data_IF_033484157038
#
_entry.id   IF_033484157038
#
_cell.length_a   1.000
_cell.length_b   1.000
_cell.length_c   1.000
_cell.angle_alpha   90.00
_cell.angle_beta   90.00
_cell.angle_gamma   90.00
#
_symmetry.space_group_name_H-M   'P 1'
#
loop_
_entity.id
_entity.type
_entity.pdbx_description
1 polymer ?
#
# COMPACT_ATOMS: atom_id res chain seq x y z
N UNK A 1 -6.76 17.98 -13.63
CA UNK A 1 -6.12 16.53 -12.91
C UNK A 1 -6.96 16.32 -12.02
N UNK A 2 -7.03 14.98 -12.04
CA UNK A 2 -7.66 13.75 -11.62
C UNK A 2 -7.13 13.53 -10.23
N UNK A 3 -8.01 12.73 -9.17
CA UNK A 3 -7.48 12.28 -8.17
C UNK A 3 -8.11 11.38 -7.92
N UNK A 4 -7.23 10.18 -7.07
CA UNK A 4 -7.15 8.42 -7.14
C UNK A 4 -6.98 8.92 -5.91
N UNK A 5 -8.10 7.77 -5.27
CA UNK A 5 -7.76 7.20 -3.58
C UNK A 5 -6.73 5.57 -3.83
N UNK A 6 -5.84 5.66 -3.05
CA UNK A 6 -5.57 4.31 -3.15
C UNK A 6 -5.27 3.93 -1.44
N UNK A 7 -6.02 2.84 -2.00
CA UNK A 7 -6.36 1.72 -0.26
C UNK A 7 -5.45 0.65 -0.46
N UNK A 8 -4.65 0.15 0.33
CA UNK A 8 -4.23 -0.63 0.55
C UNK A 8 -4.65 -2.09 1.12
N UNK A 9 -5.51 -2.93 0.19
CA UNK A 9 -6.63 -3.88 0.35
C UNK A 9 -6.10 -5.22 1.04
N UNK A 10 -4.44 -5.77 1.70
CA UNK A 10 -3.86 -6.40 2.26
C UNK A 10 -3.57 -6.34 4.00
N UNK A 11 -3.43 -7.36 4.40
CA UNK A 11 -2.80 -7.43 5.64
C UNK A 11 -1.52 -7.77 6.25
N UNK A 12 -0.92 -7.38 7.12
CA UNK A 12 -0.16 -7.44 7.53
C UNK A 12 -0.12 -7.66 8.88
N UNK A 13 0.68 -8.90 9.20
CA UNK A 13 0.79 -9.15 10.46
C UNK A 13 2.30 -8.62 11.26
N UNK A 14 1.93 -8.51 12.37
CA UNK A 14 3.56 -7.63 13.22
C UNK A 14 2.55 -7.85 14.88
N UNK A 15 4.06 -7.95 15.84
CA UNK A 15 3.59 -7.88 16.98
C UNK A 15 3.24 -6.64 17.77
N UNK A 16 3.69 -5.47 16.99
CA UNK A 16 3.06 -3.90 17.43
C UNK A 16 3.11 -3.32 15.77
N UNK A 17 2.45 -2.36 16.46
CA UNK A 17 2.27 -1.10 15.37
C UNK A 17 3.61 -0.35 14.64
N UNK A 18 4.74 -0.55 15.55
CA UNK A 18 5.93 0.02 14.52
C UNK A 18 6.45 -1.13 14.23
N UNK A 19 6.29 -2.53 14.22
CA UNK A 19 6.33 -3.39 13.36
C UNK A 19 5.96 -3.43 12.10
N UNK A 20 4.65 -3.05 12.40
CA UNK A 20 3.93 -3.28 10.99
C UNK A 20 4.32 -2.27 10.37
N UNK A 21 4.72 -1.05 10.64
CA UNK A 21 5.55 -0.11 9.84
C UNK A 21 6.16 -0.31 8.98
N UNK A 22 7.74 -1.12 9.61
CA UNK A 22 8.28 -1.75 9.02
C UNK A 22 8.48 -2.86 7.99
N UNK A 23 7.50 -3.32 8.27
CA UNK A 23 6.65 -4.16 7.61
C UNK A 23 6.40 -3.97 6.21
N UNK A 24 5.57 -2.80 6.26
CA UNK A 24 4.72 -2.08 5.28
C UNK A 24 5.77 -1.26 4.75
N UNK A 25 6.89 -0.63 5.31
CA UNK A 25 7.64 -0.42 4.09
C UNK A 25 8.63 -1.10 3.57
N UNK A 26 9.48 -2.22 4.02
CA UNK A 26 9.89 -3.33 3.03
C UNK A 26 8.99 -3.84 1.94
N UNK A 27 7.58 -4.15 1.98
CA UNK A 27 6.77 -4.59 1.18
C UNK A 27 6.91 -3.15 0.44
N UNK A 28 6.38 -2.05 0.43
CA UNK A 28 6.61 -0.63 -0.43
C UNK A 28 8.35 -0.86 -1.34
N UNK A 29 9.30 -1.31 -0.38
CA UNK A 29 10.44 -1.63 -1.81
C UNK A 29 10.32 -2.53 -2.44
N UNK A 30 9.59 -3.44 -2.28
CA UNK A 30 9.21 -4.54 -3.01
C UNK A 30 8.34 -3.83 -4.49
N UNK A 31 7.70 -3.55 -4.01
CA UNK A 31 6.32 -2.70 -4.95
C UNK A 31 7.01 -2.15 -5.83
N UNK A 32 7.82 -0.99 -5.68
CA UNK A 32 8.25 0.15 -6.69
C UNK A 32 9.64 -0.82 -7.45
N UNK A 33 10.00 -1.95 -6.73
CA UNK A 33 11.11 -2.61 -7.53
C UNK A 33 10.60 -3.48 -8.52
N UNK A 34 9.44 -4.04 -8.40
CA UNK A 34 9.01 -4.94 -9.34
C UNK A 34 7.21 -4.44 -9.89
N UNK A 35 7.34 -3.26 -9.28
CA UNK A 35 6.32 -2.50 -10.03
C UNK A 35 4.61 -3.14 -9.53
N UNK A 36 4.40 -3.80 -8.50
CA UNK A 36 3.55 -5.25 -8.27
C UNK A 36 2.70 -4.10 -7.35
N UNK A 37 1.26 -3.72 -8.12
CA UNK A 37 0.32 -2.94 -7.24
C UNK A 37 -0.59 -3.66 -7.11
N UNK A 38 -0.61 -5.03 -7.52
CA UNK A 38 -2.10 -5.85 -7.01
C UNK A 38 -3.00 -6.14 -5.59
N UNK A 39 -1.93 -5.39 -4.70
CA UNK A 39 -2.16 -4.96 -3.22
C UNK A 39 -3.37 -3.77 -2.67
N UNK A 40 -3.22 -3.16 -3.76
CA UNK A 40 -3.36 -1.47 -3.95
C UNK A 40 -4.75 -1.46 -4.43
N UNK A 41 -5.90 -0.84 -4.02
CA UNK A 41 -6.92 -0.46 -5.27
C UNK A 41 -6.73 0.68 -5.15
N UNK A 42 -7.16 1.58 -6.76
CA UNK A 42 -7.05 2.82 -6.69
C UNK A 42 -8.40 3.31 -7.55
N UNK A 43 -8.88 4.06 -6.40
CA UNK A 43 -10.42 4.59 -7.17
C UNK A 43 -10.80 6.24 -7.56
N UNK A 44 -11.04 6.59 -8.67
CA UNK A 44 -10.83 8.03 -8.90
C UNK A 44 -12.17 8.85 -8.17
N UNK A 45 -12.14 9.73 -7.91
CA UNK A 45 -12.99 10.84 -6.82
C UNK A 45 -13.19 11.76 -7.87
N UNK A 46 -14.44 11.90 -8.09
CA UNK A 46 -14.63 13.18 -8.65
C UNK A 46 -14.86 14.39 -8.01
N UNK A 47 -14.11 15.53 -8.04
CA UNK A 47 -14.53 16.63 -7.40
C UNK A 47 -15.38 17.02 -7.10
#
# INVERSE_FOLDING_TARGET
MKKYKVTFVDCIEASTEEEAYEEMLNYLKEVCKYQDLTAFDFKEESK
#
